data_IF_147146576080
#
_entry.id   IF_147146576080
#
_cell.length_a   1.000
_cell.length_b   1.000
_cell.length_c   1.000
_cell.angle_alpha   90.00
_cell.angle_beta   90.00
_cell.angle_gamma   90.00
#
_symmetry.space_group_name_H-M   'P 1'
#
loop_
_entity.id
_entity.type
_entity.pdbx_description
1 polymer ?
#
# COMPACT_ATOMS: atom_id res chain seq x y z
N UNK A 1 0.90 -64.83 -18.91
CA UNK A 1 0.77 -64.26 -17.77
C UNK A 1 1.14 -62.61 -17.95
N UNK A 2 0.47 -61.73 -18.66
CA UNK A 2 0.75 -60.36 -18.79
C UNK A 2 -0.17 -59.76 -17.74
N UNK A 3 0.71 -58.86 -17.06
CA UNK A 3 0.04 -58.11 -15.84
C UNK A 3 -0.14 -56.41 -16.02
N UNK A 4 -1.26 -56.01 -16.96
CA UNK A 4 -1.80 -55.18 -16.91
C UNK A 4 -2.09 -53.33 -15.76
N UNK A 5 -1.36 -52.61 -15.95
CA UNK A 5 -1.05 -51.90 -14.40
C UNK A 5 -2.03 -50.91 -15.27
N UNK A 6 -3.18 -50.43 -14.31
CA UNK A 6 -3.97 -49.97 -14.89
C UNK A 6 -3.35 -48.45 -13.94
N UNK A 7 -2.98 -47.21 -14.48
CA UNK A 7 -2.68 -46.34 -13.71
C UNK A 7 -3.72 -45.29 -13.82
N UNK A 8 -3.99 -45.14 -12.53
CA UNK A 8 -5.29 -43.78 -11.71
C UNK A 8 -4.66 -42.61 -11.82
N UNK A 9 -4.91 -42.08 -13.22
CA UNK A 9 -4.83 -40.77 -13.13
C UNK A 9 -5.84 -40.39 -12.33
N UNK A 10 -5.75 -39.72 -10.86
CA UNK A 10 -6.40 -38.53 -9.93
C UNK A 10 -6.26 -37.39 -10.40
N UNK A 11 -7.50 -37.07 -11.41
CA UNK A 11 -7.19 -35.14 -11.53
C UNK A 11 -7.76 -34.19 -10.26
N UNK A 12 -6.68 -33.82 -9.46
CA UNK A 12 -6.94 -32.85 -8.35
C UNK A 12 -7.76 -31.80 -9.20
N UNK A 13 -8.96 -31.59 -9.11
CA UNK A 13 -9.59 -30.43 -9.32
C UNK A 13 -9.39 -29.84 -7.99
N UNK A 14 -8.19 -28.54 -8.41
CA UNK A 14 -8.23 -27.32 -7.45
C UNK A 14 -9.22 -26.60 -7.57
N UNK A 15 -10.24 -26.73 -6.20
CA UNK A 15 -11.74 -25.69 -6.26
C UNK A 15 -10.88 -24.44 -6.17
N UNK A 16 -10.98 -23.60 -6.96
CA UNK A 16 -11.03 -21.98 -7.17
C UNK A 16 -12.41 -21.87 -6.93
N UNK A 17 -12.33 -21.96 -5.27
CA UNK A 17 -13.79 -21.25 -4.56
C UNK A 17 -13.97 -19.94 -5.62
N UNK A 18 -15.03 -19.78 -6.62
CA UNK A 18 -15.21 -19.43 -7.18
C UNK A 18 -16.03 -17.98 -6.08
N UNK A 19 -15.37 -17.28 -5.88
CA UNK A 19 -15.92 -15.62 -5.63
C UNK A 19 -16.99 -15.26 -6.10
N UNK A 20 -18.21 -15.19 -5.61
CA UNK A 20 -19.49 -14.57 -5.98
C UNK A 20 -19.27 -13.41 -7.63
N UNK A 21 -20.14 -13.64 -8.51
CA UNK A 21 -20.16 -12.54 -9.52
C UNK A 21 -19.78 -11.11 -9.29
N UNK A 22 -18.61 -10.35 -9.71
CA UNK A 22 -18.34 -9.62 -9.22
C UNK A 22 -17.45 -8.08 -10.00
N UNK A 23 -17.31 -7.06 -9.44
CA UNK A 23 -16.47 -6.59 -10.75
C UNK A 23 -15.08 -5.79 -9.71
N UNK A 24 -13.71 -5.54 -10.31
CA UNK A 24 -12.48 -5.59 -9.82
C UNK A 24 -12.31 -3.81 -10.34
N UNK A 25 -11.70 -3.28 -9.52
CA UNK A 25 -11.32 -1.76 -9.70
C UNK A 25 -10.46 -1.19 -9.20
N UNK A 26 -9.73 -0.86 -9.60
CA UNK A 26 -8.16 -0.47 -8.63
C UNK A 26 -8.69 1.33 -8.50
N UNK A 27 -8.19 1.91 -7.00
CA UNK A 27 -7.92 3.09 -6.78
C UNK A 27 -7.01 3.77 -5.95
N UNK A 28 -5.96 5.23 -6.12
CA UNK A 28 -5.60 5.47 -5.12
C UNK A 28 -5.90 5.97 -3.92
N UNK A 29 -5.15 5.52 -2.91
CA UNK A 29 -5.25 6.38 -1.50
C UNK A 29 -4.25 7.10 -1.06
N UNK A 30 -5.00 8.37 -1.22
CA UNK A 30 -4.20 9.56 -0.85
C UNK A 30 -3.52 9.26 0.51
N UNK A 31 -2.15 9.21 0.34
CA UNK A 31 -1.28 8.88 1.95
C UNK A 31 -2.03 9.99 2.88
N UNK A 32 -1.38 9.80 3.77
CA UNK A 32 -1.43 10.49 5.48
C UNK A 32 -1.43 11.87 4.84
N UNK A 33 -0.08 12.17 4.57
CA UNK A 33 0.53 13.72 4.04
C UNK A 33 0.72 13.95 2.47
N UNK A 34 0.00 14.08 1.97
CA UNK A 34 -0.31 14.37 0.72
C UNK A 34 0.59 15.82 0.09
N UNK A 35 1.54 15.13 -0.92
CA UNK A 35 2.38 16.02 -1.43
C UNK A 35 2.10 16.64 -2.64
N UNK A 36 0.83 16.71 -3.25
CA UNK A 36 0.32 17.48 -4.62
C UNK A 36 0.70 17.16 -5.85
N UNK A 37 0.16 17.18 -6.68
CA UNK A 37 0.36 15.77 -7.65
C UNK A 37 2.53 15.48 -7.92
N UNK A 38 2.52 15.60 -7.00
CA UNK A 38 4.10 14.76 -7.18
C UNK A 38 3.83 13.61 -7.41
N UNK A 39 4.76 13.46 -8.71
CA UNK A 39 4.88 12.05 -9.71
C UNK A 39 6.49 11.68 -9.51
N UNK A 40 7.37 12.58 -9.44
CA UNK A 40 8.54 12.32 -9.18
C UNK A 40 9.13 13.26 -7.85
N UNK A 41 9.77 12.45 -6.92
CA UNK A 41 10.64 13.02 -5.96
C UNK A 41 12.46 13.01 -6.13
N UNK A 42 12.40 13.87 -4.78
CA UNK A 42 13.95 13.24 -4.93
C UNK A 42 14.90 13.36 -3.34
N UNK A 43 15.46 12.78 -3.06
CA UNK A 43 16.21 12.69 -1.55
C UNK A 43 17.36 13.46 -1.85
N UNK A 44 17.39 14.53 -1.11
CA UNK A 44 18.55 15.44 -1.50
C UNK A 44 19.60 15.99 -0.50
N UNK A 45 19.12 15.04 0.76
CA UNK A 45 20.52 15.01 1.85
C UNK A 45 19.86 14.23 2.83
N UNK A 46 20.84 14.05 3.44
CA UNK A 46 20.38 12.76 5.04
C UNK A 46 21.50 13.07 5.61
N UNK A 47 21.03 13.72 7.03
CA UNK A 47 22.31 14.51 8.29
C UNK A 47 21.62 13.53 9.74
N UNK A 48 22.53 13.05 10.16
CA UNK A 48 22.39 11.72 11.22
C UNK A 48 23.94 11.73 12.39
N UNK A 49 23.63 11.22 13.25
CA UNK A 49 24.19 10.35 13.80
C UNK A 49 24.64 8.87 14.00
N UNK A 50 24.04 8.36 13.15
CA UNK A 50 24.12 6.91 13.25
C UNK A 50 24.14 6.06 11.81
N UNK A 51 25.32 5.03 11.23
CA UNK A 51 25.54 4.97 9.91
C UNK A 51 24.53 3.88 9.22
N UNK A 52 23.26 4.00 9.94
CA UNK A 52 22.13 3.56 9.59
C UNK A 52 21.07 4.17 8.60
N UNK A 53 21.89 5.38 8.70
CA UNK A 53 21.27 6.43 7.89
C UNK A 53 21.44 6.13 6.53
N UNK A 54 22.66 5.59 5.55
CA UNK A 54 22.28 4.95 4.19
C UNK A 54 21.27 4.03 4.02
N UNK A 55 21.21 3.43 4.97
CA UNK A 55 20.14 1.90 5.15
C UNK A 55 18.61 2.15 5.20
N UNK A 56 18.64 3.52 5.77
CA UNK A 56 17.09 4.26 5.98
C UNK A 56 16.86 5.21 4.57
N UNK A 57 17.97 5.38 3.98
CA UNK A 57 17.54 6.27 2.79
C UNK A 57 17.83 4.89 1.79
N UNK A 58 18.06 4.16 1.61
CA UNK A 58 18.08 3.34 0.73
C UNK A 58 16.55 2.10 0.88
N UNK A 59 16.15 2.21 1.87
CA UNK A 59 15.03 0.86 2.36
C UNK A 59 13.61 2.14 1.73
N UNK A 60 13.72 3.09 2.28
CA UNK A 60 13.27 4.79 1.98
C UNK A 60 12.56 4.62 0.51
N UNK A 61 13.45 5.16 -0.35
CA UNK A 61 13.79 4.93 -1.89
C UNK A 61 13.55 3.43 -2.69
N UNK A 62 14.08 2.75 -1.84
CA UNK A 62 13.43 1.24 -2.49
C UNK A 62 11.98 1.33 -2.50
N UNK A 63 11.12 1.72 -0.98
CA UNK A 63 9.40 1.22 -0.53
C UNK A 63 9.08 2.33 -1.63
N UNK A 64 9.37 3.65 -1.58
CA UNK A 64 8.55 4.69 -2.51
C UNK A 64 8.76 4.34 -3.86
N UNK A 65 9.61 3.86 -4.91
CA UNK A 65 9.44 3.31 -5.85
C UNK A 65 8.67 2.19 -6.39
N UNK A 66 9.02 1.28 -5.24
CA UNK A 66 8.27 -0.15 -5.36
C UNK A 66 6.44 0.11 -5.54
N UNK A 67 6.17 1.04 -5.33
CA UNK A 67 4.84 1.30 -5.02
C UNK A 67 4.16 1.61 -6.02
N UNK A 68 4.97 2.17 -7.27
CA UNK A 68 4.33 2.22 -8.89
C UNK A 68 3.52 3.70 -9.02
N UNK A 69 3.41 4.78 -7.78
CA UNK A 69 2.63 5.90 -7.73
C UNK A 69 3.54 7.20 -7.92
N UNK A 70 4.70 7.29 -7.72
CA UNK A 70 6.01 7.92 -7.74
C UNK A 70 7.06 7.51 -7.94
N UNK A 71 7.80 7.77 -9.05
CA UNK A 71 9.40 7.92 -8.87
C UNK A 71 10.07 8.48 -7.72
N UNK A 72 10.99 8.06 -7.14
CA UNK A 72 11.91 8.43 -6.11
C UNK A 72 13.37 8.47 -6.81
N UNK A 73 14.12 9.59 -6.89
CA UNK A 73 15.96 9.48 -7.36
C UNK A 73 16.26 9.74 -5.27
N UNK A 74 17.42 9.07 -5.75
CA UNK A 74 18.36 9.16 -4.14
C UNK A 74 20.01 10.26 -4.89
N UNK A 75 19.41 11.39 -4.45
CA UNK A 75 20.75 12.84 -5.04
C UNK A 75 21.58 12.77 -3.86
N UNK A 76 21.52 11.89 -2.29
CA UNK A 76 22.28 11.71 -1.39
C UNK A 76 23.78 11.49 -1.45
N UNK A 77 24.08 11.18 -2.88
CA UNK A 77 25.35 10.27 -2.85
C UNK A 77 26.28 11.34 -3.57
N UNK A 78 25.91 12.39 -4.45
CA UNK A 78 26.36 13.67 -4.59
C UNK A 78 26.95 14.63 -3.93
N UNK A 79 27.15 14.54 -2.67
CA UNK A 79 27.71 15.17 -1.52
C UNK A 79 27.24 16.81 -1.23
N UNK A 80 26.08 17.01 -2.48
CA UNK A 80 25.05 17.95 -2.47
C UNK A 80 24.34 18.22 -0.54
N UNK A 81 24.92 18.34 0.28
CA UNK A 81 24.53 18.91 1.64
C UNK A 81 23.81 20.39 1.15
N UNK A 82 22.87 20.26 0.63
CA UNK A 82 21.83 21.64 0.17
C UNK A 82 21.19 21.72 1.76
N UNK A 83 21.60 22.28 2.80
CA UNK A 83 21.53 22.84 4.30
C UNK A 83 21.22 23.90 4.01
N UNK A 84 20.92 24.79 2.92
CA UNK A 84 20.24 25.75 2.43
C UNK A 84 19.20 26.30 1.30
N UNK A 85 17.91 25.89 1.20
CA UNK A 85 17.01 26.08 0.20
C UNK A 85 17.28 26.90 -0.41
N UNK A 86 18.34 28.40 -0.22
CA UNK A 86 17.73 29.59 -1.07
C UNK A 86 17.24 29.48 -2.60
N UNK A 87 17.33 30.50 -3.24
CA UNK A 87 16.91 30.59 -4.82
C UNK A 87 17.81 30.09 -5.57
N UNK A 88 19.05 29.95 -5.71
CA UNK A 88 20.42 29.74 -6.30
C UNK A 88 20.26 28.29 -6.11
N UNK A 89 20.61 27.91 -4.90
CA UNK A 89 20.21 26.49 -4.41
C UNK A 89 19.34 25.89 -5.31
N UNK A 90 18.10 25.77 -4.80
CA UNK A 90 16.77 25.50 -5.39
C UNK A 90 16.95 25.42 -6.90
N UNK A 91 17.59 26.93 -7.93
CA UNK A 91 17.71 26.75 -9.00
C UNK A 91 18.85 25.76 -9.86
N UNK A 92 19.61 25.28 -9.03
CA UNK A 92 20.66 24.47 -9.19
C UNK A 92 20.11 22.69 -9.43
N UNK A 93 19.49 23.06 -7.92
CA UNK A 93 18.90 21.43 -7.98
C UNK A 93 17.82 20.62 -8.22
N UNK A 94 16.99 21.91 -8.92
CA UNK A 94 15.91 21.29 -10.01
C UNK A 94 16.56 20.90 -11.58
N UNK A 95 17.93 21.46 -11.79
CA UNK A 95 18.20 21.30 -12.67
C UNK A 95 19.10 19.97 -13.04
N UNK A 96 19.82 19.55 -11.95
CA UNK A 96 20.49 18.27 -12.00
C UNK A 96 19.83 16.74 -11.31
N UNK A 97 18.72 17.61 -10.39
CA UNK A 97 17.49 16.43 -9.67
C UNK A 97 16.56 17.20 -10.01
N UNK A 98 15.67 16.78 -11.21
CA UNK A 98 14.57 17.88 -12.25
C UNK A 98 13.53 16.34 -10.95
N UNK A 99 12.53 16.87 -9.98
CA UNK A 99 11.51 16.53 -9.16
C UNK A 99 10.78 17.44 -8.75
N UNK A 100 9.35 17.06 -8.79
CA UNK A 100 7.87 18.00 -8.13
C UNK A 100 8.30 17.86 -6.78
N UNK A 101 9.01 17.41 -5.93
CA UNK A 101 9.26 17.71 -3.82
C UNK A 101 10.34 17.18 -4.30
N UNK A 102 10.56 18.24 -3.23
CA UNK A 102 12.26 17.39 -2.54
C UNK A 102 12.18 16.74 -0.91
N UNK A 103 12.88 15.74 -0.59
CA UNK A 103 13.02 15.37 0.77
C UNK A 103 14.51 15.57 1.07
N UNK A 104 14.90 15.87 2.17
CA UNK A 104 15.72 16.10 3.28
C UNK A 104 15.28 15.20 4.66
N UNK A 105 16.28 14.31 5.22
CA UNK A 105 16.82 13.95 6.42
C UNK A 105 16.92 14.40 6.91
N UNK A 106 16.83 15.73 7.70
CA UNK A 106 17.28 16.51 8.62
C UNK A 106 17.89 16.16 10.21
N UNK A 107 17.54 15.02 10.59
CA UNK A 107 17.80 14.49 11.34
C UNK A 107 17.69 12.95 11.58
N UNK A 108 18.91 12.08 11.77
CA UNK A 108 18.54 10.51 11.50
C UNK A 108 19.36 10.08 13.11
N UNK A 109 18.79 9.70 13.90
CA UNK A 109 19.48 8.65 15.28
C UNK A 109 19.09 7.30 15.46
N UNK A 110 19.86 6.39 16.06
CA UNK A 110 19.65 5.27 16.17
C UNK A 110 19.74 5.42 18.08
N UNK A 111 19.25 4.97 19.10
CA UNK A 111 19.67 3.89 20.22
C UNK A 111 19.61 2.32 20.90
N UNK A 112 20.09 2.10 21.57
CA UNK A 112 19.58 0.60 21.52
C UNK A 112 20.47 0.18 23.11
N UNK A 113 19.45 -0.59 23.69
CA UNK A 113 19.27 -1.54 25.02
C UNK A 113 19.70 -2.38 24.90
N UNK A 114 21.00 -2.86 25.61
CA UNK A 114 21.10 -4.41 25.65
C UNK A 114 20.04 -4.81 27.01
N UNK A 115 19.61 -5.96 26.76
CA UNK A 115 19.17 -6.96 27.60
C UNK A 115 19.19 -8.40 27.84
N UNK A 116 18.79 -8.56 28.83
CA UNK A 116 18.66 -10.78 29.09
C UNK A 116 17.94 -10.57 29.89
N UNK A 117 17.98 -12.26 30.21
CA UNK A 117 16.60 -12.76 30.90
C UNK A 117 16.76 -14.42 30.81
N UNK A 118 17.00 -14.80 31.80
CA UNK A 118 16.49 -16.56 32.18
C UNK A 118 15.58 -17.03 31.53
N UNK A 119 15.57 -18.20 30.45
CA UNK A 119 14.85 -18.99 29.41
C UNK A 119 15.00 -20.28 29.58
N UNK A 120 14.13 -21.09 29.30
CA UNK A 120 14.27 -22.51 29.42
C UNK A 120 14.34 -22.85 28.16
N UNK A 121 15.50 -23.81 27.51
CA UNK A 121 16.25 -24.15 26.51
C UNK A 121 15.85 -25.89 26.57
N UNK A 122 15.94 -26.16 25.63
CA UNK A 122 16.31 -28.13 25.76
C UNK A 122 17.77 -28.02 25.07
N UNK A 123 18.74 -28.35 25.61
CA UNK A 123 20.10 -29.07 25.31
C UNK A 123 20.44 -29.97 23.87
N UNK A 124 20.92 -30.58 23.65
CA UNK A 124 21.19 -31.44 22.67
C UNK A 124 20.67 -32.69 23.24
N UNK A 125 20.74 -33.19 24.13
CA UNK A 125 20.01 -34.41 24.93
C UNK A 125 18.41 -34.29 24.75
N UNK A 126 17.86 -33.03 24.70
CA UNK A 126 16.48 -33.29 24.85
C UNK A 126 16.12 -32.42 26.32
N UNK A 127 16.90 -32.16 27.41
CA UNK A 127 17.21 -32.07 28.80
C UNK A 127 16.84 -30.58 29.12
N UNK A 128 15.63 -29.99 29.68
CA UNK A 128 15.48 -28.65 30.35
C UNK A 128 16.31 -28.32 30.75
N UNK A 129 17.09 -26.84 30.08
CA UNK A 129 18.35 -26.26 31.07
C UNK A 129 17.99 -24.85 30.64
N UNK A 130 18.70 -24.13 31.77
CA UNK A 130 18.30 -22.79 32.21
C UNK A 130 19.36 -21.82 31.67
N UNK A 131 18.72 -21.08 30.41
CA UNK A 131 20.13 -20.18 30.02
C UNK A 131 19.96 -18.59 30.03
N UNK A 132 20.55 -17.88 30.14
CA UNK A 132 20.36 -16.76 30.32
C UNK A 132 20.80 -16.11 28.62
N UNK A 133 20.08 -15.73 28.01
CA UNK A 133 19.49 -15.24 26.63
C UNK A 133 20.06 -13.50 26.81
N UNK A 134 21.27 -13.03 26.19
CA UNK A 134 21.20 -11.81 25.68
C UNK A 134 20.30 -11.70 24.46
N UNK A 135 19.78 -9.87 24.24
CA UNK A 135 19.67 -9.60 23.08
C UNK A 135 19.35 -7.75 22.82
N UNK A 136 19.52 -7.14 21.88
CA UNK A 136 19.57 -5.92 22.15
C UNK A 136 17.91 -5.18 21.57
N UNK A 137 17.21 -4.68 22.16
CA UNK A 137 15.94 -3.95 21.29
C UNK A 137 16.67 -2.21 21.10
N UNK A 138 16.46 -2.11 19.92
CA UNK A 138 16.47 -0.56 19.04
C UNK A 138 15.45 0.02 18.35
N UNK A 139 15.98 1.39 18.84
CA UNK A 139 15.02 2.18 17.92
C UNK A 139 15.41 3.12 17.15
N UNK A 140 15.03 4.02 16.11
CA UNK A 140 15.42 4.67 15.05
C UNK A 140 14.18 5.81 14.56
N UNK A 141 15.01 7.46 15.26
CA UNK A 141 14.10 8.66 14.40
C UNK A 141 14.57 9.06 13.64
N UNK A 142 14.00 9.20 12.32
CA UNK A 142 14.06 10.30 11.24
C UNK A 142 12.94 11.73 11.18
N UNK A 143 13.29 12.37 10.97
CA UNK A 143 12.95 13.58 10.59
C UNK A 143 13.26 13.88 9.55
N UNK A 144 11.80 14.01 8.22
CA UNK A 144 11.97 14.44 7.46
C UNK A 144 11.41 15.57 6.62
N UNK A 145 12.23 16.71 6.42
CA UNK A 145 11.43 18.16 5.80
C UNK A 145 11.48 17.49 4.35
N UNK A 146 10.21 18.24 4.25
CA UNK A 146 9.88 17.80 2.35
C UNK A 146 9.34 19.48 2.16
N UNK A 147 9.43 19.65 0.95
CA UNK A 147 9.67 20.77 -0.01
C UNK A 147 9.23 20.41 -1.67
N UNK A 148 8.21 21.95 -1.96
CA UNK A 148 7.96 21.38 -3.26
C UNK A 148 9.37 21.97 -4.34
N UNK A 149 8.83 22.29 -5.74
CA UNK A 149 9.81 22.42 -6.36
C UNK A 149 10.54 23.73 -6.55
N UNK A 150 9.43 24.54 -5.91
CA UNK A 150 9.54 25.89 -5.87
C UNK A 150 10.77 26.64 -4.04
N UNK A 151 10.94 25.99 -3.28
CA UNK A 151 11.67 25.79 -2.34
C UNK A 151 10.51 25.89 -1.51
N UNK A 152 8.95 26.27 -1.33
CA UNK A 152 8.12 26.03 -0.45
C UNK A 152 8.23 24.98 0.66
N UNK A 153 7.92 24.77 1.96
CA UNK A 153 7.70 23.79 2.79
C UNK A 153 6.46 23.20 2.63
N UNK A 154 6.54 21.94 2.18
CA UNK A 154 5.06 21.09 2.14
C UNK A 154 4.96 20.16 3.99
N UNK A 155 5.61 19.16 4.00
CA UNK A 155 5.46 18.89 5.60
C UNK A 155 6.77 18.93 5.97
N UNK A 156 6.62 18.52 7.32
CA UNK A 156 7.98 17.99 8.06
C UNK A 156 7.77 16.85 8.89
N UNK A 157 7.91 15.57 8.74
CA UNK A 157 7.51 14.47 9.60
C UNK A 157 8.71 14.00 10.17
N UNK A 158 8.30 13.15 11.33
CA UNK A 158 8.74 12.00 11.95
C UNK A 158 8.13 10.76 12.00
N UNK A 159 9.33 9.95 11.44
CA UNK A 159 9.64 8.17 11.24
C UNK A 159 10.14 7.81 12.37
N UNK A 160 9.47 6.62 13.20
CA UNK A 160 10.04 6.17 13.74
C UNK A 160 9.69 4.29 13.66
N UNK A 161 11.21 3.39 14.05
CA UNK A 161 11.21 2.50 13.74
C UNK A 161 11.88 1.61 14.74
N UNK A 162 11.04 0.56 15.59
CA UNK A 162 12.02 -0.32 15.94
C UNK A 162 12.40 -1.49 15.54
N UNK A 163 13.92 -2.37 16.47
CA UNK A 163 14.34 -3.67 15.72
C UNK A 163 14.74 -4.14 17.26
N UNK A 164 14.76 -5.67 17.30
CA UNK A 164 15.21 -6.69 18.13
C UNK A 164 16.16 -7.66 17.45
N UNK A 165 17.74 -8.04 18.47
CA UNK A 165 18.61 -8.95 17.57
C UNK A 165 17.78 -10.01 17.96
N UNK A 166 18.34 -11.27 17.48
CA UNK A 166 18.47 -12.59 18.38
C UNK A 166 18.54 -12.62 19.40
N UNK A 167 17.72 -13.68 19.93
CA UNK A 167 18.41 -14.34 21.69
C UNK A 167 19.35 -15.16 21.80
N UNK A 168 20.46 -14.81 22.27
CA UNK A 168 21.34 -15.60 22.39
C UNK A 168 22.59 -15.78 23.80
N UNK A 169 22.94 -16.97 23.61
CA UNK A 169 23.79 -16.92 25.23
C UNK A 169 25.26 -15.67 25.11
N UNK A 170 25.63 -15.54 23.85
CA UNK A 170 26.14 -14.37 23.76
C UNK A 170 26.04 -13.76 22.31
N UNK A 171 26.10 -12.34 22.24
CA UNK A 171 25.42 -11.86 20.96
C UNK A 171 27.21 -11.39 20.48
N UNK A 172 27.51 -11.74 18.94
CA UNK A 172 28.47 -11.03 18.33
C UNK A 172 28.07 -9.50 17.92
N UNK A 173 28.87 -8.82 17.40
CA UNK A 173 28.46 -7.53 16.73
C UNK A 173 27.45 -7.28 15.50
N UNK A 174 27.71 -8.54 14.47
CA UNK A 174 27.12 -8.57 14.12
C UNK A 174 25.25 -8.87 14.51
N UNK A 175 25.58 -9.92 15.14
CA UNK A 175 23.99 -10.46 15.68
C UNK A 175 23.20 -9.07 16.72
N UNK A 176 23.91 -8.36 17.14
CA UNK A 176 23.16 -6.90 17.52
C UNK A 176 23.16 -6.12 16.74
N UNK A 177 23.85 -5.68 15.97
CA UNK A 177 23.46 -5.22 14.23
C UNK A 177 21.97 -5.13 13.88
N UNK A 178 21.60 -6.50 13.76
CA UNK A 178 20.75 -6.55 12.97
C UNK A 178 18.98 -5.87 13.74
N UNK A 179 19.69 -5.90 14.68
CA UNK A 179 18.13 -4.92 15.66
C UNK A 179 18.23 -3.24 15.22
N UNK A 180 19.38 -3.00 14.79
CA UNK A 180 19.42 -1.87 14.44
C UNK A 180 19.13 -1.53 12.74
N UNK A 181 19.36 -2.50 11.89
CA UNK A 181 19.21 -2.85 10.72
C UNK A 181 17.69 -2.34 10.67
N UNK A 182 17.20 -3.51 11.33
CA UNK A 182 15.41 -3.61 11.38
C UNK A 182 14.99 -2.27 11.69
N UNK A 183 15.33 -1.36 13.25
CA UNK A 183 14.76 -0.02 13.31
C UNK A 183 14.86 1.08 12.40
N UNK A 184 16.02 0.89 11.55
CA UNK A 184 16.21 1.56 10.58
C UNK A 184 15.16 1.39 9.29
N UNK A 185 15.38 0.22 8.76
CA UNK A 185 14.67 -0.22 7.60
C UNK A 185 12.89 0.30 8.00
N UNK A 186 12.35 -0.30 9.36
CA UNK A 186 10.57 -0.08 9.96
C UNK A 186 10.93 1.51 9.60
N UNK A 187 11.95 2.29 10.09
CA UNK A 187 11.93 3.73 10.34
C UNK A 187 11.69 4.25 8.63
N UNK A 188 12.22 3.96 7.76
CA UNK A 188 11.93 4.16 6.43
C UNK A 188 10.42 3.73 5.73
N UNK A 189 9.86 2.11 6.10
CA UNK A 189 9.21 1.97 6.40
C UNK A 189 8.10 3.08 6.45
N UNK A 190 8.00 3.56 7.11
CA UNK A 190 7.07 4.46 8.16
C UNK A 190 6.93 5.95 7.42
N UNK A 191 8.26 5.94 7.41
CA UNK A 191 8.19 7.22 6.69
C UNK A 191 7.59 7.56 5.19
N UNK A 192 7.86 6.25 4.28
CA UNK A 192 7.32 6.17 2.99
C UNK A 192 5.48 6.01 2.92
N UNK A 193 5.27 5.26 3.98
CA UNK A 193 3.80 5.06 4.15
C UNK A 193 3.37 6.37 4.22
N UNK A 194 3.92 7.33 5.07
CA UNK A 194 3.28 8.93 5.27
C UNK A 194 2.95 9.55 4.10
N UNK A 195 3.50 9.77 3.02
CA UNK A 195 3.71 10.16 1.73
C UNK A 195 3.22 9.33 0.66
N UNK A 196 3.32 7.98 0.42
CA UNK A 196 2.87 7.13 -0.64
C UNK A 196 1.69 6.86 -0.85
N UNK A 197 0.66 7.42 -1.53
CA UNK A 197 -0.35 7.12 -2.37
C UNK A 197 0.06 5.36 -2.36
N UNK A 198 -1.56 4.90 -1.82
CA UNK A 198 -1.46 3.25 -1.94
C UNK A 198 -2.39 2.99 -3.16
N UNK A 199 -1.70 1.79 -4.36
CA UNK A 199 -2.75 1.20 -4.83
C UNK A 199 -3.88 -0.10 -4.24
N UNK A 200 -4.98 0.36 -3.64
CA UNK A 200 -5.83 -0.79 -3.50
C UNK A 200 -6.87 -1.03 -4.32
N UNK A 201 -6.84 -2.28 -4.72
CA UNK A 201 -7.95 -3.32 -5.43
C UNK A 201 -8.57 -3.31 -4.35
N UNK A 202 -10.19 -2.85 -4.85
CA UNK A 202 -11.87 -3.22 -4.78
C UNK A 202 -11.86 -3.85 -5.10
N UNK A 203 -13.40 -4.81 -4.87
CA UNK A 203 -14.25 -5.51 -5.64
C UNK A 203 -15.94 -5.44 -4.99
N UNK A 204 -16.70 -5.09 -5.90
CA UNK A 204 -18.03 -5.24 -5.86
C UNK A 204 -18.34 -6.57 -5.94
N UNK A 205 -19.55 -7.16 -4.98
CA UNK A 205 -20.35 -8.22 -5.53
C UNK A 205 -21.65 -7.51 -6.35
N UNK A 206 -21.63 -8.07 -7.39
CA UNK A 206 -23.01 -8.08 -8.05
C UNK A 206 -24.16 -8.70 -7.61
N UNK A 207 -25.45 -8.53 -8.15
CA UNK A 207 -26.74 -8.39 -7.84
C UNK A 207 -27.09 -9.65 -9.00
N UNK A 208 -27.19 -10.85 -9.12
CA UNK A 208 -27.37 -11.99 -9.81
C UNK A 208 -28.71 -11.82 -11.01
N UNK A 209 -29.63 -11.52 -10.16
CA UNK A 209 -31.04 -11.28 -10.37
C UNK A 209 -31.40 -10.50 -11.24
N UNK A 210 -30.25 -9.66 -11.57
CA UNK A 210 -30.46 -8.70 -12.92
C UNK A 210 -30.76 -9.09 -13.56
N UNK A 211 -32.05 -8.17 -14.77
CA UNK A 211 -31.69 -8.58 -15.94
C UNK A 211 -30.70 -8.42 -16.76
N UNK A 212 -30.38 -9.31 -17.92
CA UNK A 212 -29.37 -9.81 -18.76
C UNK A 212 -28.49 -9.26 -17.91
N UNK A 213 -28.15 -10.27 -16.37
CA UNK A 213 -26.90 -10.41 -16.49
C UNK A 213 -25.79 -10.91 -16.88
N UNK A 214 -25.98 -11.74 -17.14
CA UNK A 214 -25.00 -12.96 -17.84
C UNK A 214 -24.48 -12.20 -19.04
N UNK A 215 -25.17 -11.40 -19.98
CA UNK A 215 -24.74 -10.30 -20.85
C UNK A 215 -23.92 -8.92 -20.43
N UNK A 216 -24.19 -9.12 -19.37
CA UNK A 216 -23.51 -7.41 -18.82
C UNK A 216 -21.95 -8.45 -17.91
N UNK A 217 -22.07 -9.31 -17.15
CA UNK A 217 -20.97 -10.30 -17.16
C UNK A 217 -20.06 -10.97 -17.82
N UNK A 218 -20.68 -10.80 -19.07
CA UNK A 218 -19.43 -11.80 -19.94
C UNK A 218 -18.64 -10.26 -20.54
N UNK A 219 -19.56 -9.47 -20.65
CA UNK A 219 -18.42 -7.77 -21.08
C UNK A 219 -17.38 -7.47 -20.00
N UNK A 220 -17.96 -7.40 -18.94
CA UNK A 220 -17.24 -7.29 -18.04
C UNK A 220 -15.71 -7.97 -17.74
N UNK A 221 -16.03 -9.63 -17.61
CA UNK A 221 -15.27 -10.38 -18.00
C UNK A 221 -13.88 -10.14 -19.32
N UNK A 222 -14.60 -9.57 -20.00
CA UNK A 222 -13.57 -9.49 -21.26
C UNK A 222 -12.86 -8.29 -21.30
N UNK A 223 -13.25 -7.02 -20.17
CA UNK A 223 -12.68 -5.57 -19.72
C UNK A 223 -13.74 -4.70 -20.76
N UNK A 224 -14.57 -5.16 -21.38
CA UNK A 224 -15.43 -4.34 -22.26
C UNK A 224 -16.39 -4.01 -21.04
N UNK A 225 -16.00 -2.74 -20.28
CA UNK A 225 -17.05 -2.21 -18.99
C UNK A 225 -17.78 -0.97 -19.71
N UNK A 226 -17.84 -0.27 -20.60
CA UNK A 226 -18.78 0.52 -21.91
C UNK A 226 -19.26 -0.39 -22.59
N UNK A 227 -19.36 -1.58 -23.30
CA UNK A 227 -20.21 -2.09 -24.20
C UNK A 227 -21.08 -2.68 -22.75
N UNK A 228 -20.51 -3.39 -21.48
CA UNK A 228 -21.59 -3.80 -20.40
C UNK A 228 -22.23 -2.63 -20.10
N UNK A 229 -22.23 -1.34 -19.70
CA UNK A 229 -23.09 0.02 -19.86
C UNK A 229 -24.13 0.01 -20.34
N UNK A 230 -23.76 -0.08 -21.43
CA UNK A 230 -24.74 0.01 -22.67
C UNK A 230 -25.81 -0.68 -22.92
N UNK A 231 -25.36 -2.17 -22.90
CA UNK A 231 -26.69 -3.33 -22.87
C UNK A 231 -27.07 -2.79 -21.28
N UNK A 232 -26.96 -2.66 -19.74
CA UNK A 232 -27.67 -2.82 -18.99
C UNK A 232 -28.66 -1.33 -19.29
N UNK A 233 -28.00 -0.14 -19.54
CA UNK A 233 -28.69 0.92 -19.69
C UNK A 233 -29.75 0.73 -20.62
N UNK A 234 -29.76 -0.32 -21.93
CA UNK A 234 -30.74 -0.44 -22.47
C UNK A 234 -31.77 -1.86 -21.87
N UNK A 235 -31.26 -2.80 -21.38
CA UNK A 235 -32.23 -3.55 -20.15
C UNK A 235 -32.94 -2.72 -19.36
N UNK A 236 -32.27 -1.17 -19.02
CA UNK A 236 -32.90 -0.56 -17.45
C UNK A 236 -34.46 0.14 -18.23
N UNK A 237 -34.09 0.67 -19.72
CA UNK A 237 -35.68 0.71 -20.54
C UNK A 237 -36.85 0.19 -20.28
N UNK A 238 -36.13 -1.11 -20.12
CA UNK A 238 -37.70 -2.21 -20.24
C UNK A 238 -37.77 -2.55 -18.61
N UNK A 239 -37.03 -2.77 -17.61
CA UNK A 239 -36.83 -3.01 -16.63
C UNK A 239 -36.83 -1.83 -15.56
N UNK A 240 -37.65 -0.57 -15.46
CA UNK A 240 -37.08 0.62 -14.92
C UNK A 240 -37.49 0.77 -13.05
N UNK A 241 -37.97 -0.41 -12.79
CA UNK A 241 -38.13 -0.82 -11.59
C UNK A 241 -37.23 -2.04 -11.06
N UNK A 242 -36.34 -2.48 -11.60
CA UNK A 242 -35.24 -3.20 -10.99
C UNK A 242 -34.16 -2.72 -10.07
N UNK A 243 -34.19 -2.68 -9.13
CA UNK A 243 -33.37 -2.67 -7.71
C UNK A 243 -32.23 -3.44 -8.19
N UNK A 244 -31.94 -4.72 -8.49
CA UNK A 244 -30.25 -5.20 -8.92
C UNK A 244 -30.11 -4.65 -10.05
N UNK A 245 -30.16 -4.41 -11.20
CA UNK A 245 -30.00 -3.53 -12.64
C UNK A 245 -29.30 -2.04 -11.53
N UNK A 246 -30.11 -1.68 -11.14
CA UNK A 246 -29.62 0.24 -10.55
C UNK A 246 -28.43 -0.40 -9.98
N UNK A 247 -28.27 -1.30 -8.73
CA UNK A 247 -27.07 -1.43 -8.12
C UNK A 247 -25.99 -1.90 -8.82
N UNK A 248 -26.20 -2.97 -10.11
CA UNK A 248 -24.85 -3.45 -10.70
C UNK A 248 -24.55 -2.19 -11.82
N UNK A 249 -25.45 -1.67 -12.01
CA UNK A 249 -24.99 0.04 -12.74
C UNK A 249 -24.21 0.59 -12.12
N UNK A 250 -24.67 1.00 -10.96
CA UNK A 250 -23.87 1.71 -9.86
C UNK A 250 -22.42 1.40 -9.62
N UNK A 251 -21.92 -0.13 -9.04
CA UNK A 251 -21.05 -0.82 -9.19
C UNK A 251 -20.09 -0.77 -11.01
N UNK A 252 -20.51 -0.91 -12.06
CA UNK A 252 -20.07 -0.78 -13.24
C UNK A 252 -19.42 0.74 -13.24
N UNK A 253 -20.32 2.02 -12.95
CA UNK A 253 -19.77 3.17 -12.90
C UNK A 253 -18.91 3.55 -11.93
N UNK A 254 -18.95 3.23 -10.87
CA UNK A 254 -17.43 3.18 -9.99
C UNK A 254 -16.41 2.70 -10.12
N UNK A 255 -16.78 1.86 -10.82
CA UNK A 255 -15.46 1.02 -11.38
C UNK A 255 -14.65 1.40 -13.21
N UNK A 256 -15.55 2.23 -13.47
CA UNK A 256 -15.43 3.17 -14.71
C UNK A 256 -14.34 4.63 -14.51
N UNK A 257 -14.49 4.91 -12.75
CA UNK A 257 -14.36 6.34 -12.60
C UNK A 257 -15.65 7.31 -12.38
N UNK A 258 -16.96 6.96 -12.77
CA UNK A 258 -17.85 7.68 -13.22
C UNK A 258 -18.50 7.87 -11.56
N UNK A 259 -18.09 8.73 -10.71
CA UNK A 259 -18.44 8.80 -9.22
C UNK A 259 -20.16 9.78 -9.30
N UNK A 260 -20.48 10.25 -9.95
CA UNK A 260 -21.65 10.80 -10.35
C UNK A 260 -22.56 9.79 -10.89
N UNK A 261 -22.35 9.19 -12.08
CA UNK A 261 -23.63 8.28 -12.21
C UNK A 261 -23.36 6.90 -11.36
N UNK A 262 -22.56 6.54 -10.70
CA UNK A 262 -22.00 5.35 -9.92
C UNK A 262 -23.32 5.81 -8.36
N UNK A 263 -23.23 7.03 -8.03
CA UNK A 263 -23.87 7.78 -6.73
C UNK A 263 -25.78 7.57 -7.04
N UNK A 264 -26.16 8.00 -8.48
CA UNK A 264 -27.31 7.78 -8.88
C UNK A 264 -27.75 6.93 -8.76
N UNK A 265 -27.47 5.86 -9.55
CA UNK A 265 -28.06 4.63 -9.88
C UNK A 265 -28.09 3.75 -8.42
N UNK A 266 -26.57 3.66 -7.59
CA UNK A 266 -26.70 3.42 -5.76
C UNK A 266 -27.96 3.74 -5.20
N UNK A 267 -28.51 5.16 -5.15
CA UNK A 267 -29.20 6.02 -4.80
C UNK A 267 -30.78 5.39 -5.19
N UNK A 268 -30.71 5.24 -6.18
CA UNK A 268 -31.85 4.33 -7.00
C UNK A 268 -32.04 2.90 -6.25
N UNK A 269 -31.08 1.88 -6.64
CA UNK A 269 -31.14 0.75 -5.63
C UNK A 269 -31.53 0.92 -4.37
N UNK A 270 -31.33 1.65 -3.32
CA UNK A 270 -31.60 1.75 -2.03
C UNK A 270 -33.25 2.51 -2.15
N UNK A 271 -33.31 3.35 -3.08
CA UNK A 271 -35.07 3.84 -2.90
C UNK A 271 -35.85 2.42 -3.23
N UNK A 272 -35.40 1.44 -4.45
CA UNK A 272 -36.41 0.28 -4.75
C UNK A 272 -35.93 -0.38 -3.64
N UNK A 273 -35.04 -0.79 -2.95
CA UNK A 273 -35.17 -2.11 -2.04
C UNK A 273 -34.14 -1.39 -0.56
N UNK A 274 -35.63 -0.67 -0.11
CA UNK A 274 -34.67 -0.01 0.89
C UNK A 274 -34.19 -0.64 2.23
N UNK A 275 -34.75 -2.33 2.41
CA UNK A 275 -34.56 -3.19 3.31
C UNK A 275 -33.26 -4.08 2.66
N UNK A 276 -32.98 -3.73 1.45
CA UNK A 276 -31.66 -4.98 1.20
C UNK A 276 -30.42 -4.16 1.82
N UNK A 277 -29.52 -4.89 2.70
CA UNK A 277 -28.33 -3.87 3.71
C UNK A 277 -27.14 -3.95 2.04
N UNK A 278 -26.89 -5.04 1.34
CA UNK A 278 -26.04 -4.90 0.32
C UNK A 278 -26.00 -3.77 -0.15
N UNK A 279 -26.69 -2.91 -0.76
CA UNK A 279 -26.94 -2.01 -1.43
C UNK A 279 -26.90 -0.56 -1.30
N UNK A 280 -26.74 -0.38 0.04
CA UNK A 280 -27.42 0.27 1.35
C UNK A 280 -25.11 0.36 1.94
N UNK A 281 -24.79 -0.61 2.10
CA UNK A 281 -23.48 -0.72 2.28
C UNK A 281 -22.90 -0.04 1.22
N UNK A 282 -23.15 -0.12 0.01
CA UNK A 282 -22.29 0.06 -0.97
C UNK A 282 -22.17 1.75 -1.46
N UNK A 283 -23.45 1.93 -1.06
CA UNK A 283 -23.84 3.22 -1.49
C UNK A 283 -22.59 4.35 -0.55
N UNK A 284 -23.03 3.93 0.94
CA UNK A 284 -22.17 4.15 1.94
C UNK A 284 -20.52 4.49 2.05
N UNK A 285 -19.78 3.02 0.84
CA UNK A 285 -18.50 2.54 0.80
C UNK A 285 -18.02 3.78 -0.52
N UNK A 286 -19.64 3.95 -1.21
CA UNK A 286 -19.06 4.69 -2.47
C UNK A 286 -18.98 6.26 -1.79
N UNK A 287 -19.65 6.48 -0.87
CA UNK A 287 -19.20 7.98 0.03
C UNK A 287 -18.12 8.45 0.06
N UNK A 288 -17.81 6.85 1.14
CA UNK A 288 -16.46 7.20 2.07
C UNK A 288 -15.04 7.34 1.51
N UNK A 289 -15.32 6.64 0.29
CA UNK A 289 -14.06 6.72 -0.93
C UNK A 289 -14.10 7.57 -1.54
N UNK A 290 -15.17 8.74 -1.63
CA UNK A 290 -14.89 10.16 -2.15
C UNK A 290 -15.16 11.16 -1.51
N UNK A 291 -15.35 11.03 -0.26
CA UNK A 291 -15.42 12.04 1.04
C UNK A 291 -14.13 12.87 1.40
N UNK A 292 -12.86 12.25 0.48
CA UNK A 292 -11.52 12.86 1.10
C UNK A 292 -11.02 13.10 -0.09
N UNK A 293 -11.68 13.80 -1.10
CA UNK A 293 -11.19 14.12 -2.60
C UNK A 293 -11.07 16.01 -2.35
#
# INVERSE_FOLDING_TARGET
>A
MIRTFIAALVLQATGAFALGPHISFTRLVAPPHDLAPARSIAVVYAIGDSQKITKFVEDFVEYVDRSGTMRVENAVEDNQHLSSFDNAAMKRLRREHPADAYVGVSLFTCDGAERSAEGGERDVDGARVRRVHHWVDASCLARLDIRSDSGKRLHSLTAHGEGTSPRSASLSAEEKDVAYDQAARYAALNAADMITPRVVRETIELDDSAPSFDEGMSMIRSERLEDARAIWEVTLRQHRDSAPLYYDLGALCEAMGDVPAAHRYLQSAVRLLPNERRYRQELQLLQRRNARK
#
